data_IF_923578401107
#
_entry.id   IF_923578401107
#
_cell.length_a   1.000
_cell.length_b   1.000
_cell.length_c   1.000
_cell.angle_alpha   90.00
_cell.angle_beta   90.00
_cell.angle_gamma   90.00
#
_symmetry.space_group_name_H-M   'P 1'
#
loop_
_entity.id
_entity.type
_entity.pdbx_description
1 polymer ?
#
# COMPACT_ATOMS: atom_id res chain seq x y z
N UNK A 1 1.62 11.92 -23.22
CA UNK A 1 0.89 11.37 -22.00
C UNK A 1 1.98 11.28 -20.77
N UNK A 2 1.31 12.10 -19.83
CA UNK A 2 2.27 12.10 -18.47
C UNK A 2 2.20 10.18 -18.07
N UNK A 3 3.64 10.02 -17.30
CA UNK A 3 3.74 9.03 -17.05
C UNK A 3 2.92 8.81 -15.31
N UNK A 4 2.49 7.31 -15.45
CA UNK A 4 1.95 7.15 -14.09
C UNK A 4 2.63 7.60 -13.03
N UNK A 5 2.14 8.73 -12.26
CA UNK A 5 2.77 8.87 -10.60
C UNK A 5 3.05 7.42 -9.97
N UNK A 6 4.56 7.23 -9.33
CA UNK A 6 4.69 6.11 -8.63
C UNK A 6 4.70 6.66 -7.06
N UNK A 7 3.95 5.97 -6.55
CA UNK A 7 3.40 6.25 -5.26
C UNK A 7 3.41 4.87 -4.27
N UNK A 8 4.36 5.54 -3.17
CA UNK A 8 4.52 4.56 -1.53
C UNK A 8 3.51 4.94 -0.37
N UNK A 9 2.51 3.84 -0.31
CA UNK A 9 1.69 3.82 0.72
C UNK A 9 2.10 3.37 1.96
N UNK A 10 3.20 3.82 2.99
CA UNK A 10 3.41 3.40 4.53
C UNK A 10 2.53 3.56 5.40
N UNK A 11 1.79 2.27 5.53
CA UNK A 11 1.36 1.67 6.12
C UNK A 11 -0.02 0.55 5.64
N UNK A 12 -0.31 -0.46 5.43
CA UNK A 12 -1.19 -1.40 5.00
C UNK A 12 -2.28 -1.69 6.62
N UNK A 13 -2.84 -0.35 7.17
CA UNK A 13 -3.91 -0.50 7.58
C UNK A 13 -5.70 0.01 6.59
N UNK A 14 -6.51 0.11 7.48
CA UNK A 14 -7.74 0.48 7.16
C UNK A 14 -7.58 1.50 5.62
N UNK A 15 -7.50 2.81 6.84
CA UNK A 15 -7.24 3.88 5.36
C UNK A 15 -5.73 4.02 4.27
N UNK A 16 -4.77 3.38 5.04
CA UNK A 16 -3.48 3.01 3.91
C UNK A 16 -4.41 1.95 2.41
N UNK A 17 -5.06 1.11 2.94
CA UNK A 17 -5.62 -0.02 2.09
C UNK A 17 -6.48 1.04 0.95
N UNK A 18 -7.24 1.51 2.07
CA UNK A 18 -8.02 2.71 1.07
C UNK A 18 -7.75 3.58 0.36
N UNK A 19 -6.72 4.21 0.77
CA UNK A 19 -6.10 4.93 -0.15
C UNK A 19 -5.10 4.25 -1.44
N UNK A 20 -4.53 3.58 -1.21
CA UNK A 20 -3.72 2.39 -2.23
C UNK A 20 -4.96 2.39 -2.97
N UNK A 21 -5.86 2.22 -2.92
CA UNK A 21 -6.93 1.31 -3.94
C UNK A 21 -7.56 2.71 -4.64
N UNK A 22 -7.79 4.12 -4.14
CA UNK A 22 -8.07 5.11 -4.46
C UNK A 22 -6.88 5.55 -5.15
N UNK A 23 -5.58 5.48 -5.09
CA UNK A 23 -4.51 5.95 -5.98
C UNK A 23 -3.91 5.27 -7.19
N UNK A 24 -4.77 3.54 -7.17
CA UNK A 24 -4.70 2.93 -8.35
C UNK A 24 -5.71 3.64 -9.15
N UNK A 25 -7.13 3.53 -8.85
CA UNK A 25 -7.88 3.88 -9.14
C UNK A 25 -7.95 5.01 -10.60
N UNK A 26 -7.05 6.16 -9.93
CA UNK A 26 -6.56 7.11 -10.52
C UNK A 26 -5.71 7.42 -11.20
N UNK A 27 -4.92 6.38 -11.49
CA UNK A 27 -3.64 5.78 -12.77
C UNK A 27 -2.49 5.95 -11.93
N UNK A 28 -2.60 6.22 -10.47
CA UNK A 28 -1.15 5.88 -10.18
C UNK A 28 -0.86 4.76 -9.95
N UNK A 29 0.99 4.09 -10.19
CA UNK A 29 1.79 3.45 -9.79
C UNK A 29 1.88 2.92 -8.34
N UNK A 30 1.43 1.80 -7.23
CA UNK A 30 1.10 1.69 -6.15
C UNK A 30 1.68 1.00 -5.40
N UNK A 31 2.63 1.29 -4.71
CA UNK A 31 2.98 0.15 -3.66
C UNK A 31 2.86 0.12 -1.90
N UNK A 32 2.02 -0.80 -1.56
CA UNK A 32 1.47 -0.65 0.10
C UNK A 32 2.52 -1.40 0.80
N UNK A 33 3.05 -0.28 1.39
CA UNK A 33 4.05 -1.10 2.71
C UNK A 33 2.81 -1.48 4.16
N UNK A 34 3.54 -2.93 4.00
CA UNK A 34 2.70 -3.63 5.30
C UNK A 34 4.12 -3.59 6.70
N UNK A 35 3.13 -3.69 7.79
CA UNK A 35 4.19 -4.08 8.98
C UNK A 35 5.54 -4.79 9.02
N UNK A 36 4.99 -5.98 8.61
CA UNK A 36 6.22 -6.93 8.63
C UNK A 36 5.45 -7.77 7.12
N UNK A 37 6.41 -8.81 6.81
CA UNK A 37 6.29 -9.78 5.75
C UNK A 37 5.20 -10.88 5.94
N UNK A 38 4.94 -11.45 6.72
CA UNK A 38 3.86 -11.72 7.18
C UNK A 38 2.06 -11.59 7.27
N UNK A 39 1.92 -9.88 7.29
CA UNK A 39 1.16 -9.42 6.84
C UNK A 39 1.09 -9.13 5.02
N UNK A 40 2.26 -9.06 4.77
CA UNK A 40 2.34 -8.94 3.38
C UNK A 40 1.94 -10.13 2.35
N UNK A 41 2.21 -11.52 3.01
CA UNK A 41 1.96 -12.52 2.04
C UNK A 41 0.73 -12.83 2.85
N UNK A 42 0.10 -12.47 4.00
CA UNK A 42 -1.41 -12.52 3.90
C UNK A 42 -1.85 -11.92 3.17
N UNK A 43 -1.93 -10.74 2.78
CA UNK A 43 -2.48 -9.45 1.50
C UNK A 43 -2.24 -10.02 0.31
N UNK A 44 -0.92 -10.46 0.17
CA UNK A 44 -0.54 -11.31 -1.33
C UNK A 44 -1.44 -12.52 -1.79
N UNK A 45 -1.80 -13.72 -1.03
CA UNK A 45 -2.24 -14.53 -0.33
C UNK A 45 -3.57 -14.61 -1.00
N UNK A 46 -4.77 -14.15 -0.11
CA UNK A 46 -5.96 -13.43 -0.09
C UNK A 46 -6.33 -12.66 -1.24
N UNK A 47 -5.49 -11.42 -2.30
CA UNK A 47 -5.60 -10.64 -2.63
C UNK A 47 -6.71 -9.22 -1.93
N UNK A 48 -6.11 -9.71 -0.88
CA UNK A 48 -7.40 -8.49 -0.12
C UNK A 48 -6.63 -8.23 1.57
N UNK A 49 -6.86 -7.09 2.09
CA UNK A 49 -6.33 -6.98 3.61
C UNK A 49 -7.36 -7.17 4.35
N UNK A 50 -7.80 -8.92 4.62
CA UNK A 50 -8.62 -8.97 5.79
C UNK A 50 -8.61 -8.72 6.62
N UNK A 51 -7.49 -8.77 7.85
CA UNK A 51 -7.12 -7.91 8.50
C UNK A 51 -7.60 -6.71 9.02
N UNK A 52 -7.66 -5.69 8.38
CA UNK A 52 -8.08 -4.26 8.41
C UNK A 52 -9.20 -3.15 7.14
N UNK A 53 -9.20 -4.17 6.35
CA UNK A 53 -10.49 -3.73 5.27
C UNK A 53 -11.07 -5.04 4.67
N UNK A 54 -11.84 -5.93 5.39
CA UNK A 54 -12.36 -6.88 4.95
C UNK A 54 -13.47 -6.76 4.13
N UNK A 55 -14.20 -7.66 2.83
CA UNK A 55 -15.00 -7.70 1.97
C UNK A 55 -14.29 -6.93 0.61
N UNK A 56 -12.81 -6.06 0.67
CA UNK A 56 -12.85 -5.25 -0.34
C UNK A 56 -11.35 -5.75 -0.83
N UNK A 57 -11.61 -6.12 -2.61
CA UNK A 57 -10.42 -6.66 -3.38
C UNK A 57 -9.40 -5.77 -3.70
N UNK A 58 -8.10 -6.44 -3.10
CA UNK A 58 -6.78 -5.43 -3.63
C UNK A 58 -6.85 -5.40 -5.47
N UNK A 59 -6.68 -4.16 -5.77
CA UNK A 59 -6.13 -4.37 -7.27
C UNK A 59 -5.02 -5.04 -7.61
N UNK A 60 -4.68 -6.18 -8.41
CA UNK A 60 -3.75 -7.01 -8.68
C UNK A 60 -2.22 -6.07 -8.75
N UNK A 61 -2.68 -4.90 -9.17
CA UNK A 61 -1.31 -4.07 -10.14
C UNK A 61 -1.13 -2.91 -8.96
N UNK A 62 -1.22 -3.84 -7.70
CA UNK A 62 -1.00 -2.73 -6.50
C UNK A 62 0.61 -3.98 -5.67
N UNK A 63 1.63 -2.94 -5.66
CA UNK A 63 2.33 -4.12 -4.99
C UNK A 63 2.36 -4.02 -3.37
N UNK A 64 2.52 -4.80 -3.25
CA UNK A 64 2.64 -5.25 -1.52
C UNK A 64 3.95 -6.32 -1.03
N UNK A 65 4.14 -4.84 -0.07
CA UNK A 65 5.65 -5.70 0.60
C UNK A 65 5.73 -4.81 1.71
N UNK A 66 6.44 -5.52 2.33
CA UNK A 66 7.58 -5.03 4.17
C UNK A 66 8.54 -4.15 3.58
N UNK A 67 9.20 -4.31 2.58
CA UNK A 67 10.48 -3.13 2.74
C UNK A 67 10.28 -1.68 1.97
N UNK A 68 9.93 -1.25 3.39
CA UNK A 68 9.92 0.36 3.04
C UNK A 68 11.13 0.99 2.00
N UNK A 69 11.91 0.83 1.94
CA UNK A 69 13.56 0.97 1.38
C UNK A 69 13.08 0.78 -0.14
N UNK A 70 13.29 -0.24 -0.65
CA UNK A 70 12.48 -0.66 -1.95
C UNK A 70 10.81 -0.20 -2.28
N UNK A 71 10.22 0.17 -1.57
CA UNK A 71 8.87 0.77 -1.82
C UNK A 71 8.88 2.52 -2.09
N UNK A 72 9.92 3.14 -2.24
CA UNK A 72 10.46 4.79 -1.71
C UNK A 72 11.36 4.55 -2.44
N UNK A 73 12.19 4.03 -3.25
CA UNK A 73 13.35 3.92 -3.97
C UNK A 73 12.88 4.77 -5.24
N UNK A 74 11.81 4.47 -5.84
CA UNK A 74 10.95 5.55 -7.40
C UNK A 74 10.10 5.85 -7.18
N UNK A 75 9.81 6.00 -5.70
CA UNK A 75 8.28 6.70 -5.37
C UNK A 75 8.31 8.39 -6.23
N UNK A 76 7.48 9.09 -6.71
CA UNK A 76 7.40 10.22 -6.68
C UNK A 76 6.86 11.06 -5.21
N UNK A 77 5.78 9.88 -4.99
CA UNK A 77 5.46 10.43 -3.61
C UNK A 77 5.03 9.41 -2.59
N UNK A 78 5.72 9.77 -1.16
CA UNK A 78 5.62 9.01 0.04
C UNK A 78 4.33 9.28 0.51
N UNK A 79 3.16 8.42 0.87
CA UNK A 79 2.17 8.16 2.11
C UNK A 79 2.34 7.95 3.66
N UNK A 80 2.70 8.80 4.45
CA UNK A 80 2.84 8.11 5.64
C UNK A 80 1.36 8.14 6.74
N UNK A 81 0.40 6.71 6.59
CA UNK A 81 -0.39 6.30 6.90
C UNK A 81 -0.84 5.58 8.07
N UNK A 82 0.51 5.35 8.60
CA UNK A 82 0.68 4.96 10.00
C UNK A 82 0.23 5.64 11.67
N UNK A 83 -0.59 5.27 12.35
CA UNK A 83 -0.61 6.09 13.64
C UNK A 83 0.62 6.80 14.24
N UNK A 84 0.13 7.47 14.61
CA UNK A 84 1.10 8.87 15.19
C UNK A 84 2.19 8.42 16.30
N UNK A 85 1.49 7.30 17.14
CA UNK A 85 2.06 6.85 18.22
C UNK A 85 3.49 5.61 17.59
N UNK A 86 3.37 5.08 16.27
CA UNK A 86 4.16 4.67 15.79
C UNK A 86 5.43 4.91 15.12
N UNK A 87 4.94 6.73 15.18
CA UNK A 87 5.79 7.83 13.70
C UNK A 87 7.27 7.80 14.78
N UNK A 88 6.95 7.91 16.65
CA UNK A 88 8.06 8.05 17.32
C UNK A 88 9.00 7.39 17.58
#
# INVERSE_FOLDING_TARGET
MSNPSSVAVVGAGAWGTTLALHLDSVGASVRLVTRDEEQADAIRAAGENVRYLSGVPLAPAIGVTSDIRMAAQDADVVFVVVPTQAVR
#
